data_IF_113759183231
#
_entry.id   IF_113759183231
#
_cell.length_a   1.000
_cell.length_b   1.000
_cell.length_c   1.000
_cell.angle_alpha   90.00
_cell.angle_beta   90.00
_cell.angle_gamma   90.00
#
_symmetry.space_group_name_H-M   'P 1'
#
loop_
_entity.id
_entity.type
_entity.pdbx_description
1 polymer ?
#
# COMPACT_ATOMS: atom_id res chain seq x y z
N UNK A 1 -5.82 -16.77 -23.30
CA UNK A 1 -5.97 -17.05 -21.65
C UNK A 1 -6.22 -16.33 -20.66
N UNK A 2 -7.17 -16.78 -19.62
CA UNK A 2 -7.11 -15.90 -18.59
C UNK A 2 -6.67 -16.49 -17.36
N UNK A 3 -6.34 -15.29 -16.10
CA UNK A 3 -5.79 -15.38 -15.41
C UNK A 3 -5.61 -16.48 -14.54
N UNK A 4 -7.16 -17.06 -13.95
CA UNK A 4 -7.75 -18.06 -13.23
C UNK A 4 -6.91 -19.13 -14.02
N UNK A 5 -6.79 -19.45 -15.44
CA UNK A 5 -6.58 -20.81 -16.20
C UNK A 5 -5.09 -20.72 -16.10
N UNK A 6 -3.99 -19.82 -15.62
CA UNK A 6 -2.76 -19.81 -15.42
C UNK A 6 -2.69 -20.60 -14.06
N UNK A 7 -3.58 -20.81 -13.10
CA UNK A 7 -3.56 -20.64 -11.68
C UNK A 7 -3.41 -22.28 -11.23
N UNK A 8 -1.95 -22.93 -10.73
CA UNK A 8 -2.32 -24.03 -10.16
C UNK A 8 -3.33 -24.64 -9.97
N UNK A 9 -3.79 -25.54 -10.25
CA UNK A 9 -5.35 -26.95 -9.52
C UNK A 9 -4.85 -26.84 -8.37
N UNK A 10 -6.21 -27.11 -7.47
CA UNK A 10 -6.62 -27.04 -6.19
C UNK A 10 -6.01 -26.25 -4.87
N UNK A 11 -4.91 -25.29 -5.35
CA UNK A 11 -4.76 -24.11 -4.45
C UNK A 11 -4.98 -22.34 -4.46
N UNK A 12 -5.84 -22.73 -5.38
CA UNK A 12 -6.79 -21.26 -5.03
C UNK A 12 -8.35 -21.16 -5.57
N UNK A 13 -9.30 -20.67 -4.73
CA UNK A 13 -10.56 -20.40 -5.30
C UNK A 13 -9.99 -18.85 -5.27
N UNK A 14 -11.21 -18.57 -6.70
CA UNK A 14 -10.90 -17.42 -7.26
C UNK A 14 -12.09 -16.74 -7.66
N UNK A 15 -12.50 -15.93 -7.02
CA UNK A 15 -13.50 -14.93 -6.93
C UNK A 15 -13.19 -13.25 -8.27
N UNK A 16 -13.74 -13.83 -9.51
CA UNK A 16 -13.45 -12.50 -10.42
C UNK A 16 -14.39 -11.55 -10.21
N UNK A 17 -13.74 -10.15 -10.39
CA UNK A 17 -14.45 -9.25 -10.24
C UNK A 17 -14.72 -8.48 -11.93
N UNK A 18 -15.55 -7.88 -12.04
CA UNK A 18 -16.16 -7.57 -13.63
C UNK A 18 -15.18 -6.01 -14.29
N UNK A 19 -15.12 -5.39 -12.78
CA UNK A 19 -14.41 -4.03 -12.90
C UNK A 19 -13.70 -3.64 -11.40
N UNK A 20 -13.40 -2.55 -10.91
CA UNK A 20 -13.54 -1.62 -10.01
C UNK A 20 -13.97 -1.40 -8.90
N UNK A 21 -15.29 -1.05 -9.16
CA UNK A 21 -16.40 -0.80 -8.52
C UNK A 21 -16.66 -2.54 -7.63
N UNK A 22 -17.36 -3.52 -8.56
CA UNK A 22 -17.69 -4.86 -8.18
C UNK A 22 -16.13 -5.45 -7.92
N UNK A 23 -14.80 -5.10 -7.80
CA UNK A 23 -13.93 -5.45 -7.13
C UNK A 23 -13.59 -4.65 -5.54
N UNK A 24 -14.01 -3.40 -5.01
CA UNK A 24 -14.00 -3.02 -3.94
C UNK A 24 -15.29 -3.78 -2.86
N UNK A 25 -16.52 -3.94 -3.82
CA UNK A 25 -17.23 -5.22 -3.31
C UNK A 25 -17.04 -6.39 -2.67
N UNK A 26 -16.57 -6.95 -3.54
CA UNK A 26 -16.06 -8.38 -3.42
C UNK A 26 -14.88 -8.71 -2.10
N UNK A 27 -13.97 -7.41 -2.43
CA UNK A 27 -12.90 -7.66 -1.34
C UNK A 27 -12.97 -7.24 -0.08
N UNK A 28 -14.11 -6.17 0.34
CA UNK A 28 -14.85 -6.56 1.53
C UNK A 28 -15.93 -7.88 1.81
N UNK A 29 -16.72 -7.97 0.83
CA UNK A 29 -17.35 -9.36 1.14
C UNK A 29 -16.76 -10.69 1.09
N UNK A 30 -15.91 -10.95 0.54
CA UNK A 30 -14.90 -12.13 0.31
C UNK A 30 -13.72 -12.55 1.50
N UNK A 31 -13.31 -11.12 1.66
CA UNK A 31 -12.21 -10.90 2.40
C UNK A 31 -10.86 -12.19 1.60
N UNK A 32 -10.49 -11.63 0.62
CA UNK A 32 -9.73 -12.55 0.24
C UNK A 32 -8.01 -12.35 0.31
N UNK A 33 -7.04 -13.14 0.22
CA UNK A 33 -5.94 -13.42 0.67
C UNK A 33 -4.93 -12.97 -0.11
N UNK A 34 -5.25 -12.65 -1.41
CA UNK A 34 -4.61 -12.49 -2.36
C UNK A 34 -5.49 -11.32 -3.26
N UNK A 35 -4.74 -9.95 -3.76
CA UNK A 35 -5.50 -9.12 -4.43
C UNK A 35 -4.48 -9.65 -6.00
N UNK A 36 -5.42 -9.64 -6.72
CA UNK A 36 -5.14 -9.60 -8.58
C UNK A 36 -5.79 -8.52 -9.14
N UNK A 37 -4.79 -6.86 -9.62
CA UNK A 37 -5.82 -6.07 -9.56
C UNK A 37 -5.19 -5.55 -11.29
N UNK A 38 -5.75 -5.50 -12.08
CA UNK A 38 -5.43 -5.14 -13.46
C UNK A 38 -5.84 -3.19 -12.91
N UNK A 39 -4.19 -2.35 -13.95
CA UNK A 39 -4.38 -0.93 -13.28
C UNK A 39 -5.65 -0.62 -14.78
N UNK A 40 -5.57 -1.17 -15.67
CA UNK A 40 -6.51 -0.74 -16.49
C UNK A 40 -8.02 -0.95 -16.72
N UNK A 41 -8.76 -0.68 -16.08
CA UNK A 41 -10.20 -0.96 -15.49
C UNK A 41 -11.32 0.40 -16.02
N UNK A 42 -12.20 -0.54 -16.50
CA UNK A 42 -13.76 -0.04 -16.67
C UNK A 42 -14.28 0.85 -15.51
N UNK A 43 -14.99 1.93 -15.28
CA UNK A 43 -15.82 2.58 -14.84
C UNK A 43 -14.92 3.39 -13.58
N UNK A 44 -14.31 2.27 -12.73
CA UNK A 44 -13.39 2.49 -11.36
C UNK A 44 -12.09 2.42 -11.69
N UNK A 45 -10.82 3.06 -12.28
CA UNK A 45 -9.57 2.90 -12.78
C UNK A 45 -8.81 1.63 -11.50
N UNK A 46 -7.73 0.86 -11.79
CA UNK A 46 -7.25 0.74 -10.76
C UNK A 46 -6.12 1.29 -10.22
N UNK A 47 -5.91 2.46 -10.56
CA UNK A 47 -5.30 3.35 -9.58
C UNK A 47 -6.24 3.68 -8.27
N UNK A 48 -7.52 3.90 -8.76
CA UNK A 48 -8.78 4.64 -8.01
C UNK A 48 -8.37 3.22 -7.10
N UNK A 49 -8.66 1.87 -7.07
CA UNK A 49 -9.09 0.90 -6.81
C UNK A 49 -8.31 0.75 -5.51
N UNK A 50 -6.26 0.45 -6.08
CA UNK A 50 -5.04 0.74 -5.27
C UNK A 50 -5.19 1.46 -4.26
N UNK A 51 -5.29 2.90 -4.76
CA UNK A 51 -6.04 4.24 -3.63
C UNK A 51 -6.78 3.83 -2.23
N UNK A 52 -7.47 3.20 -2.63
CA UNK A 52 -8.82 2.89 -1.54
C UNK A 52 -8.00 1.65 -0.90
N UNK A 53 -7.34 0.60 -1.05
CA UNK A 53 -7.29 -0.35 -0.62
C UNK A 53 -5.87 0.17 0.53
N UNK A 54 -5.23 0.88 -0.06
CA UNK A 54 -3.85 1.81 0.61
C UNK A 54 -4.61 2.77 1.60
N UNK A 55 -5.75 3.34 1.49
CA UNK A 55 -6.30 3.83 2.48
C UNK A 55 -7.41 3.05 3.93
N UNK A 56 -6.95 1.73 3.34
CA UNK A 56 -7.82 0.92 4.30
C UNK A 56 -6.83 0.37 5.06
N UNK A 57 -6.29 0.53 6.58
CA UNK A 57 -5.31 -0.32 6.89
C UNK A 57 -5.53 -1.83 7.20
N UNK A 58 -6.95 -2.30 6.90
CA UNK A 58 -7.57 -3.98 7.11
C UNK A 58 -7.65 -4.41 5.66
N UNK A 59 -7.57 -4.04 4.67
CA UNK A 59 -6.98 -4.12 3.35
C UNK A 59 -5.14 -3.85 2.59
N UNK A 60 -4.71 -2.67 2.90
CA UNK A 60 -3.32 -2.76 3.25
C UNK A 60 -2.27 -3.29 3.19
N UNK A 61 -2.95 -4.68 4.29
CA UNK A 61 -1.97 -5.87 4.71
C UNK A 61 -2.00 -7.16 3.89
N UNK A 62 -3.23 -7.01 2.56
CA UNK A 62 -3.54 -8.61 2.06
C UNK A 62 -2.58 -8.07 0.62
N UNK A 63 -1.87 -9.06 0.30
CA UNK A 63 -0.83 -9.09 -0.98
C UNK A 63 -1.36 -8.52 -1.57
N UNK A 64 -0.67 -7.59 -2.84
CA UNK A 64 -1.04 -7.06 -4.01
C UNK A 64 0.08 -7.53 -5.20
N UNK A 65 -1.18 -7.99 -6.23
CA UNK A 65 -0.38 -8.50 -7.55
C UNK A 65 -0.66 -6.91 -8.42
N UNK A 66 -0.64 -6.26 -8.82
CA UNK A 66 -1.02 -5.10 -9.84
C UNK A 66 -0.44 -5.50 -11.49
N UNK A 67 -1.50 -5.78 -12.42
CA UNK A 67 -1.00 -6.04 -13.45
C UNK A 67 -1.17 -4.88 -14.62
N UNK A 68 -0.47 -4.50 -15.38
CA UNK A 68 -0.52 -3.37 -16.54
C UNK A 68 0.25 -4.02 -17.93
N UNK A 69 -0.57 -3.63 -18.55
CA UNK A 69 0.34 -3.38 -20.16
C UNK A 69 1.08 -2.17 -20.25
N UNK A 70 1.20 -1.13 -19.75
CA UNK A 70 1.66 -0.01 -19.89
C UNK A 70 2.47 0.49 -18.64
N UNK A 71 3.76 -0.13 -18.10
CA UNK A 71 4.71 0.52 -17.38
C UNK A 71 4.53 1.67 -17.06
N UNK A 72 4.48 2.66 -17.98
CA UNK A 72 4.67 4.05 -17.84
C UNK A 72 3.75 4.98 -17.38
N UNK A 73 2.24 4.08 -17.22
CA UNK A 73 1.28 4.66 -17.09
C UNK A 73 1.41 4.29 -14.91
N UNK A 74 1.61 3.28 -15.14
CA UNK A 74 1.31 2.84 -13.23
C UNK A 74 3.37 3.59 -12.69
N UNK A 75 3.93 4.37 -13.55
CA UNK A 75 5.10 4.51 -12.74
C UNK A 75 5.02 6.06 -12.38
N UNK A 76 3.95 6.84 -13.76
CA UNK A 76 3.39 8.36 -13.33
C UNK A 76 2.86 8.30 -11.84
N UNK A 77 2.57 7.30 -11.83
CA UNK A 77 1.58 7.42 -10.04
C UNK A 77 2.10 6.37 -9.14
N UNK A 78 2.77 5.82 -9.21
CA UNK A 78 3.58 5.09 -8.14
C UNK A 78 5.15 4.55 -8.58
N UNK A 79 5.55 5.16 -7.57
CA UNK A 79 7.17 5.72 -7.91
C UNK A 79 7.73 4.11 -7.72
N UNK A 80 9.12 3.36 -8.59
CA UNK A 80 9.72 2.28 -7.98
C UNK A 80 10.77 2.67 -6.95
N UNK A 81 11.39 1.62 -6.22
CA UNK A 81 11.24 0.46 -6.12
C UNK A 81 9.43 0.13 -5.71
N UNK A 82 8.92 -0.94 -6.10
CA UNK A 82 7.27 -1.42 -5.64
C UNK A 82 7.58 -2.15 -4.51
N UNK A 83 7.47 -1.39 -3.43
CA UNK A 83 7.96 -2.41 -1.70
C UNK A 83 7.26 -2.87 -1.18
N UNK A 84 5.89 -3.29 -1.46
CA UNK A 84 4.72 -3.44 -0.57
C UNK A 84 3.95 -4.25 -1.33
N UNK A 85 3.93 -3.84 -3.25
CA UNK A 85 3.30 -4.95 -3.64
C UNK A 85 4.41 -5.51 -5.27
N UNK A 86 3.78 -6.96 -5.84
CA UNK A 86 4.24 -7.16 -6.71
C UNK A 86 3.67 -6.84 -7.87
N UNK A 87 4.38 -6.11 -9.20
CA UNK A 87 4.30 -5.92 -10.89
C UNK A 87 4.52 -6.79 -11.27
N UNK A 88 3.62 -7.05 -12.31
CA UNK A 88 3.75 -7.58 -13.07
C UNK A 88 3.33 -7.19 -15.02
N UNK A 89 4.32 -7.18 -15.78
CA UNK A 89 3.95 -6.18 -16.90
C UNK A 89 2.97 -7.30 -17.32
N UNK A 90 2.27 -7.00 -18.75
CA UNK A 90 1.43 -7.90 -19.81
C UNK A 90 2.46 -7.54 -21.32
N UNK A 91 2.04 -8.57 -21.86
CA UNK A 91 2.09 -10.02 -21.34
C UNK A 91 2.77 -10.48 -20.71
N UNK A 92 1.91 -11.83 -20.32
CA UNK A 92 2.98 -12.22 -18.91
C UNK A 92 2.40 -14.21 -18.92
N UNK A 93 3.38 -15.25 -18.74
CA UNK A 93 3.28 -16.37 -18.42
C UNK A 93 2.61 -16.82 -17.20
N UNK A 94 2.59 -18.31 -16.89
CA UNK A 94 2.53 -19.21 -15.75
C UNK A 94 3.22 -18.98 -15.17
N UNK A 95 5.04 -18.83 -15.39
CA UNK A 95 5.95 -18.94 -14.21
C UNK A 95 5.92 -17.28 -13.86
N UNK A 96 5.82 -16.37 -14.92
CA UNK A 96 5.88 -14.94 -14.29
C UNK A 96 4.64 -14.67 -13.30
N UNK A 97 3.51 -15.45 -13.28
CA UNK A 97 2.50 -14.89 -12.38
C UNK A 97 2.93 -15.55 -10.73
N UNK A 98 3.18 -17.10 -11.21
CA UNK A 98 3.53 -17.74 -9.98
C UNK A 98 4.84 -17.14 -9.21
N UNK A 99 5.46 -16.38 -9.33
CA UNK A 99 6.79 -15.34 -9.15
C UNK A 99 6.17 -14.36 -8.42
N UNK A 100 5.21 -13.76 -9.81
CA UNK A 100 5.16 -11.87 -8.94
C UNK A 100 3.67 -12.30 -7.80
N UNK A 101 2.87 -13.60 -7.79
CA UNK A 101 2.04 -14.12 -6.49
C UNK A 101 2.63 -14.31 -5.63
N UNK A 102 4.26 -15.26 -5.47
CA UNK A 102 5.25 -15.51 -4.65
C UNK A 102 5.87 -13.79 -4.17
N UNK A 103 5.79 -13.40 -4.54
CA UNK A 103 7.21 -11.77 -4.58
C UNK A 103 5.89 -10.89 -3.76
N UNK A 104 5.11 -10.83 -3.76
CA UNK A 104 3.30 -10.37 -3.11
C UNK A 104 3.25 -10.49 -1.40
N UNK A 105 3.21 -11.90 -1.80
CA UNK A 105 3.19 -12.79 -0.30
C UNK A 105 4.62 -12.21 0.92
N UNK A 106 5.62 -11.88 0.02
CA UNK A 106 6.89 -11.83 0.87
C UNK A 106 6.43 -10.37 1.03
N UNK A 107 6.24 -9.83 0.33
CA UNK A 107 5.76 -8.46 0.40
C UNK A 107 5.28 -7.76 1.17
N UNK A 108 3.67 -8.14 1.16
CA UNK A 108 2.75 -8.26 2.66
C UNK A 108 2.76 -8.22 3.67
N UNK A 109 4.19 -9.29 4.06
CA UNK A 109 5.07 -9.32 5.20
C UNK A 109 5.53 -7.72 6.14
N UNK A 110 5.98 -7.63 5.09
CA UNK A 110 6.84 -6.37 5.41
C UNK A 110 5.89 -4.71 5.82
N UNK A 111 4.12 -5.09 5.65
CA UNK A 111 3.75 -3.99 6.34
C UNK A 111 3.46 -4.58 7.24
N UNK A 112 3.80 -3.48 8.39
CA UNK A 112 3.16 -3.65 9.82
C UNK A 112 1.50 -3.85 9.46
N UNK A 113 1.12 -4.82 9.55
CA UNK A 113 -0.18 -4.98 10.28
C UNK A 113 -0.93 -4.30 11.04
N UNK A 114 -1.89 -3.60 11.26
CA UNK A 114 -2.52 -3.69 12.80
C UNK A 114 -2.98 -4.81 13.11
N UNK A 115 -2.30 -5.19 14.43
CA UNK A 115 -2.70 -6.89 14.89
C UNK A 115 -3.79 -7.13 14.74
N UNK A 116 -4.06 -8.25 14.26
CA UNK A 116 -5.41 -9.00 14.12
C UNK A 116 -5.48 -9.64 15.12
N UNK A 117 -6.63 -9.78 15.38
CA UNK A 117 -7.14 -10.18 17.00
C UNK A 117 -6.64 -12.08 16.78
N UNK A 118 -5.85 -12.05 16.99
CA UNK A 118 -4.87 -13.37 17.20
C UNK A 118 -5.06 -13.25 18.81
N UNK A 119 -5.25 -14.55 19.35
CA UNK A 119 -4.98 -14.94 21.18
C UNK A 119 -3.14 -14.96 21.42
N UNK A 120 -3.19 -13.80 22.15
CA UNK A 120 -1.58 -13.00 22.37
C UNK A 120 -1.13 -14.51 23.19
N UNK A 121 0.18 -15.30 22.79
CA UNK A 121 1.21 -15.28 23.47
C UNK A 121 1.68 -15.01 24.13
N UNK A 122 2.03 -14.52 25.53
CA UNK A 122 2.53 -12.99 26.31
C UNK A 122 3.84 -13.68 26.16
N UNK A 123 4.77 -13.00 25.31
CA UNK A 123 6.13 -12.72 25.60
C UNK A 123 6.63 -11.51 24.47
N UNK A 124 6.79 -10.19 25.33
CA UNK A 124 8.15 -9.44 24.64
C UNK A 124 7.11 -8.27 24.44
N UNK A 125 5.93 -7.30 24.93
CA UNK A 125 5.46 -6.09 24.12
C UNK A 125 6.37 -5.40 24.41
N UNK A 126 7.22 -4.93 25.73
CA UNK A 126 8.04 -4.31 26.30
C UNK A 126 8.77 -3.27 25.19
N UNK A 127 9.39 -3.73 24.04
CA UNK A 127 10.72 -3.11 23.45
C UNK A 127 9.59 -2.20 22.45
N UNK A 128 8.48 -2.32 21.53
CA UNK A 128 7.88 -1.64 20.55
C UNK A 128 7.16 -0.41 21.32
N UNK A 129 6.73 -0.72 22.68
CA UNK A 129 6.32 0.37 23.25
C UNK A 129 7.37 1.91 23.29
N UNK A 130 8.12 1.39 23.49
CA UNK A 130 9.02 2.11 24.00
C UNK A 130 9.42 3.39 22.62
N UNK A 131 9.82 2.21 21.73
CA UNK A 131 10.26 2.80 20.63
C UNK A 131 9.13 3.92 19.79
N UNK A 132 7.77 3.79 19.85
CA UNK A 132 6.63 4.84 19.60
C UNK A 132 6.57 5.58 20.56
N UNK A 133 6.84 5.53 21.93
CA UNK A 133 7.11 6.72 23.04
C UNK A 133 8.15 7.71 22.52
N UNK A 134 9.14 7.42 21.98
CA UNK A 134 10.48 8.04 21.74
C UNK A 134 10.05 8.97 20.71
N UNK A 135 9.48 8.32 19.57
CA UNK A 135 9.33 8.88 18.00
C UNK A 135 8.24 9.89 18.21
N UNK A 136 7.10 9.61 18.79
CA UNK A 136 6.36 10.41 19.00
C UNK A 136 6.68 12.10 20.17
N UNK A 137 7.72 11.84 20.95
CA UNK A 137 8.44 12.51 21.87
C UNK A 137 9.31 13.83 20.63
N UNK A 138 9.81 13.19 20.05
CA UNK A 138 10.86 13.92 18.75
C UNK A 138 9.88 14.51 17.74
N UNK A 139 8.90 13.84 17.30
CA UNK A 139 8.06 14.82 16.51
C UNK A 139 7.92 16.12 17.16
N UNK A 140 7.38 15.89 18.92
CA UNK A 140 6.86 17.48 19.00
C UNK A 140 8.04 18.41 19.57
N UNK A 141 8.98 18.30 19.60
CA UNK A 141 10.27 18.98 19.73
C UNK A 141 11.07 19.36 18.14
N UNK A 142 10.41 19.02 17.37
CA UNK A 142 10.72 19.35 16.09
C UNK A 142 9.38 20.60 15.30
N UNK A 143 8.15 20.12 15.80
CA UNK A 143 7.71 21.49 15.83
C UNK A 143 7.44 22.10 16.51
N UNK A 144 8.14 22.71 17.92
CA UNK A 144 8.54 23.33 18.38
C UNK A 144 9.69 24.61 18.05
N UNK A 145 10.31 23.62 17.11
CA UNK A 145 11.73 24.62 16.39
C UNK A 145 11.49 25.19 15.28
N UNK A 146 10.19 24.33 14.53
CA UNK A 146 9.58 24.63 13.29
C UNK A 146 8.43 25.69 13.42
N UNK A 147 8.09 26.41 14.73
CA UNK A 147 7.38 27.22 15.38
C UNK A 147 8.21 28.46 15.18
N UNK A 148 9.45 27.92 16.11
CA UNK A 148 10.44 28.78 16.37
C UNK A 148 11.03 29.91 15.06
N UNK A 149 11.58 29.00 13.88
CA UNK A 149 11.92 29.07 12.68
C UNK A 149 11.12 29.91 12.01
N UNK A 150 9.36 29.67 11.57
CA UNK A 150 8.81 30.78 11.12
C UNK A 150 8.16 32.11 11.88
N UNK A 151 8.47 32.09 13.28
CA UNK A 151 8.86 33.40 13.99
C UNK A 151 9.88 34.01 13.90
N UNK A 152 10.63 33.68 13.29
CA UNK A 152 11.95 34.45 12.89
C UNK A 152 11.86 34.64 11.34
N UNK A 153 11.40 34.07 10.91
CA UNK A 153 11.31 34.27 8.89
C UNK A 153 10.58 35.23 9.24
N UNK A 154 9.55 35.16 9.92
CA UNK A 154 8.08 36.27 9.61
C UNK A 154 8.71 37.75 10.20
N UNK A 155 9.34 37.80 11.83
CA UNK A 155 10.55 38.75 12.20
C UNK A 155 11.25 39.74 11.06
N UNK A 156 12.01 38.45 10.38
CA UNK A 156 13.00 38.77 9.10
C UNK A 156 12.07 39.52 7.92
N UNK A 157 11.14 39.11 7.53
CA UNK A 157 9.81 40.00 6.67
C UNK A 157 9.69 41.09 6.86
N UNK A 158 9.00 41.35 8.20
CA UNK A 158 8.65 42.87 8.70
C UNK A 158 9.90 43.41 8.87
N UNK A 159 10.92 43.12 9.23
CA UNK A 159 11.98 44.35 9.42
C UNK A 159 12.61 44.76 7.63
N UNK A 160 12.60 43.64 7.19
CA UNK A 160 13.35 43.95 5.67
C UNK A 160 11.72 45.04 4.87
N UNK A 161 10.49 45.19 5.26
CA UNK A 161 9.11 45.56 4.66
C UNK A 161 9.67 47.10 5.54
N UNK A 162 9.84 47.46 6.61
CA UNK A 162 10.64 48.45 7.44
C UNK A 162 11.67 49.36 7.04
N UNK A 163 12.58 48.94 6.08
CA UNK A 163 13.76 49.44 5.78
C UNK A 163 14.08 49.65 4.09
N UNK A 164 12.82 49.64 3.66
CA UNK A 164 12.53 49.96 2.18
C UNK A 164 11.50 50.67 2.26
#
# INVERSE_FOLDING_TARGET
MRVKDMLPKGNFDVVEAKDGVDGISKIHSEQPNLIMLDFLLPRKSGWEVYQEIQSDHNLKVIPLVLMSGRKNEVTEKISEPFEYFSFIEKPFDQKQLVAAIKDAMIKSKKHPAAPAPQAIPPADTTSMVQEIVDLNNRLSSMEDEMSTLKKQVSQLIKFIKTKL
#
